data_IF_027476557871
#
_entry.id   IF_027476557871
#
_cell.length_a   1.000
_cell.length_b   1.000
_cell.length_c   1.000
_cell.angle_alpha   90.00
_cell.angle_beta   90.00
_cell.angle_gamma   90.00
#
_symmetry.space_group_name_H-M   'P 1'
#
loop_
_entity.id
_entity.type
_entity.pdbx_description
1 polymer ?
#
# COMPACT_ATOMS: atom_id res chain seq x y z
N UNK A 1 -15.24 70.18 -17.24
CA UNK A 1 -14.59 69.02 -16.98
C UNK A 1 -15.57 67.71 -16.71
N UNK A 2 -16.03 66.56 -17.63
CA UNK A 2 -16.86 66.07 -17.09
C UNK A 2 -15.87 64.40 -16.38
N UNK A 3 -15.71 63.98 -15.37
CA UNK A 3 -15.05 62.71 -15.31
C UNK A 3 -15.75 61.70 -15.30
N UNK A 4 -15.79 60.69 -16.54
CA UNK A 4 -16.59 59.37 -16.44
C UNK A 4 -15.76 58.71 -15.36
N UNK A 5 -16.57 58.14 -14.15
CA UNK A 5 -16.34 56.99 -13.31
C UNK A 5 -16.59 55.79 -14.63
N UNK A 6 -15.68 54.74 -14.55
CA UNK A 6 -15.68 53.20 -14.92
C UNK A 6 -15.87 52.38 -13.64
N UNK A 7 -17.17 51.80 -13.85
CA UNK A 7 -16.96 50.69 -13.10
C UNK A 7 -16.48 49.70 -13.41
N UNK A 8 -15.58 49.41 -12.68
CA UNK A 8 -14.98 47.78 -12.83
C UNK A 8 -15.74 46.62 -12.14
N UNK A 9 -16.72 45.73 -13.06
CA UNK A 9 -17.45 44.95 -12.30
C UNK A 9 -16.51 43.50 -12.92
N UNK A 10 -16.30 42.89 -11.13
CA UNK A 10 -15.96 41.37 -11.06
C UNK A 10 -16.14 40.80 -11.16
N UNK A 11 -15.91 40.07 -11.99
CA UNK A 11 -16.98 38.56 -12.56
C UNK A 11 -16.44 37.68 -11.73
N UNK A 12 -16.80 37.11 -10.38
CA UNK A 12 -16.21 35.73 -9.84
C UNK A 12 -16.87 34.84 -10.81
N UNK A 13 -16.08 33.78 -11.28
CA UNK A 13 -16.20 33.24 -11.65
C UNK A 13 -16.01 31.56 -10.43
N UNK A 14 -16.90 31.39 -10.05
CA UNK A 14 -16.65 30.71 -9.06
C UNK A 14 -16.44 28.80 -9.37
N UNK A 15 -15.47 28.37 -10.37
CA UNK A 15 -15.17 27.21 -11.06
C UNK A 15 -15.55 26.14 -9.64
N UNK A 16 -16.49 25.16 -9.78
CA UNK A 16 -17.40 24.26 -8.89
C UNK A 16 -16.45 22.93 -9.95
N UNK A 17 -15.24 22.73 -9.87
CA UNK A 17 -14.51 21.54 -10.45
C UNK A 17 -15.28 20.64 -9.71
N UNK A 18 -16.29 19.74 -10.19
CA UNK A 18 -16.90 18.73 -9.64
C UNK A 18 -15.80 17.32 -10.10
N UNK A 19 -15.26 16.88 -9.07
CA UNK A 19 -14.55 15.35 -8.96
C UNK A 19 -15.26 14.44 -9.40
N UNK A 20 -14.96 13.69 -10.92
CA UNK A 20 -15.92 12.93 -11.31
C UNK A 20 -16.12 11.49 -9.90
N UNK A 21 -17.17 11.06 -9.96
CA UNK A 21 -16.91 9.79 -8.37
C UNK A 21 -15.88 8.89 -9.05
N UNK A 22 -14.85 9.00 -8.05
CA UNK A 22 -13.69 7.62 -8.39
C UNK A 22 -14.49 6.29 -8.44
N UNK A 23 -14.37 5.49 -9.91
CA UNK A 23 -14.74 4.13 -9.81
C UNK A 23 -14.32 3.46 -8.83
N UNK A 24 -15.32 2.45 -8.18
CA UNK A 24 -14.98 1.45 -7.20
C UNK A 24 -13.88 0.74 -7.52
N UNK A 25 -12.70 0.69 -6.63
CA UNK A 25 -12.10 -0.16 -6.65
C UNK A 25 -12.36 -1.72 -7.05
N UNK A 26 -11.94 -2.67 -7.89
CA UNK A 26 -12.05 -4.08 -8.24
C UNK A 26 -11.88 -4.77 -7.18
N UNK A 27 -11.15 -4.75 -6.25
CA UNK A 27 -10.68 -5.63 -5.10
C UNK A 27 -10.19 -4.69 -4.30
N UNK A 28 -10.60 -5.22 -2.71
CA UNK A 28 -10.64 -4.62 -1.34
C UNK A 28 -9.86 -5.54 -0.48
N UNK A 29 -9.06 -5.69 0.12
CA UNK A 29 -8.54 -6.25 1.24
C UNK A 29 -8.96 -6.15 2.70
N UNK A 30 -7.76 -6.53 3.65
CA UNK A 30 -8.25 -6.34 4.95
C UNK A 30 -7.65 -4.91 5.30
N UNK A 31 -6.42 -4.60 4.40
CA UNK A 31 -5.23 -3.50 5.08
C UNK A 31 -6.40 -1.84 4.22
N UNK A 32 -7.63 -2.23 3.71
CA UNK A 32 -8.73 -1.00 3.47
C UNK A 32 -8.59 -0.31 4.92
N UNK A 33 -8.87 -0.86 6.20
CA UNK A 33 -9.33 -1.00 7.65
C UNK A 33 -7.80 -0.19 8.39
N UNK A 34 -6.61 -0.08 7.84
CA UNK A 34 -5.46 -0.04 8.78
C UNK A 34 -5.29 1.67 8.89
N UNK A 35 -4.95 2.47 9.37
CA UNK A 35 -4.30 3.48 9.74
C UNK A 35 -2.82 4.31 8.91
N UNK A 36 -1.96 3.40 8.66
CA UNK A 36 -0.67 3.60 8.01
C UNK A 36 -1.09 3.79 6.52
N UNK A 37 -0.30 4.75 6.12
CA UNK A 37 -0.71 5.43 4.80
C UNK A 37 0.05 4.22 3.77
N UNK A 38 1.58 3.63 4.07
CA UNK A 38 1.72 2.49 3.53
C UNK A 38 0.75 1.42 3.11
N UNK A 39 0.32 0.96 3.86
CA UNK A 39 -0.65 -0.53 4.11
C UNK A 39 -1.73 0.35 3.47
N UNK A 40 -2.43 1.10 3.33
CA UNK A 40 -3.60 1.83 2.86
C UNK A 40 -3.51 1.68 1.55
N UNK A 41 -2.15 1.99 0.82
CA UNK A 41 -1.74 1.82 -0.69
C UNK A 41 -1.88 0.56 -1.47
N UNK A 42 -1.86 -0.22 -0.42
CA UNK A 42 -2.30 -2.12 -0.86
C UNK A 42 -3.42 -2.09 -0.67
N UNK A 43 -4.38 -1.87 -0.15
CA UNK A 43 -5.45 -1.77 0.00
C UNK A 43 -6.49 -2.39 -0.82
N UNK A 44 -6.57 -2.36 -1.99
CA UNK A 44 -6.77 -2.60 -3.34
C UNK A 44 -6.03 -3.61 -4.32
N UNK A 45 -5.25 -3.82 -4.26
CA UNK A 45 -4.49 -4.95 -4.92
C UNK A 45 -5.37 -6.60 -4.64
N UNK A 46 -5.11 -7.48 -5.80
CA UNK A 46 -6.02 -8.84 -5.59
C UNK A 46 -5.06 -9.64 -4.64
N UNK A 47 -4.11 -9.05 -4.16
CA UNK A 47 -3.21 -9.97 -3.25
C UNK A 47 -4.52 -10.04 -1.86
N UNK A 48 -4.57 -10.96 -0.86
CA UNK A 48 -5.21 -10.76 0.05
C UNK A 48 -4.36 -10.35 1.27
N UNK A 49 -3.78 -9.47 1.53
CA UNK A 49 -3.13 -8.78 2.26
C UNK A 49 -3.86 -9.04 3.84
N UNK A 50 -2.88 -9.08 4.36
CA UNK A 50 -2.90 -8.81 6.13
C UNK A 50 -2.14 -8.19 6.51
N UNK A 51 -2.35 -6.93 7.57
CA UNK A 51 -1.87 -6.76 8.57
C UNK A 51 -0.98 -7.72 9.35
N UNK A 52 0.54 -7.18 10.20
CA UNK A 52 1.02 -7.71 11.29
C UNK A 52 0.58 -8.41 11.87
N UNK A 53 -0.15 -9.23 12.72
CA UNK A 53 -0.55 -9.50 13.75
C UNK A 53 -0.78 -10.65 13.99
N UNK A 54 -1.67 -11.28 15.16
CA UNK A 54 -1.98 -12.72 15.36
C UNK A 54 -3.34 -13.24 14.84
N UNK A 55 -3.66 -12.31 14.13
CA UNK A 55 -5.10 -13.27 13.39
C UNK A 55 -4.50 -13.92 11.89
N UNK A 56 -3.46 -12.89 11.07
CA UNK A 56 -3.11 -13.35 10.14
C UNK A 56 -1.78 -15.20 10.45
N UNK A 57 -1.16 -15.37 11.65
CA UNK A 57 -0.45 -16.55 11.84
C UNK A 57 -1.38 -17.31 12.29
N UNK A 58 -2.43 -16.94 12.95
CA UNK A 58 -3.53 -18.10 13.58
C UNK A 58 -4.23 -19.12 11.83
N UNK A 59 -4.59 -17.57 11.30
CA UNK A 59 -4.80 -18.37 9.65
C UNK A 59 -4.01 -19.35 8.84
N UNK A 60 -2.94 -19.14 9.28
CA UNK A 60 -1.53 -19.49 8.18
C UNK A 60 -1.97 -20.68 9.00
N UNK A 61 -1.44 -20.94 10.54
CA UNK A 61 -1.82 -22.23 11.16
C UNK A 61 -3.09 -23.09 10.81
N UNK A 62 -4.26 -22.69 10.75
CA UNK A 62 -5.07 -23.01 10.51
C UNK A 62 -5.49 -23.62 8.71
N UNK A 63 -4.56 -23.15 7.98
CA UNK A 63 -4.90 -23.17 6.52
C UNK A 63 -3.77 -24.24 6.12
N UNK A 64 -2.75 -24.32 6.98
CA UNK A 64 -1.67 -25.16 6.84
C UNK A 64 -0.53 -24.34 5.69
N UNK A 65 -0.42 -23.03 6.01
CA UNK A 65 -0.04 -22.06 4.55
C UNK A 65 1.02 -21.50 5.15
N UNK A 66 2.16 -21.16 4.64
CA UNK A 66 3.44 -20.43 5.10
C UNK A 66 2.80 -18.85 4.66
N UNK A 67 3.96 -18.56 5.25
CA UNK A 67 3.42 -16.69 5.27
C UNK A 67 4.24 -16.07 4.43
N UNK A 68 4.00 -15.38 3.59
CA UNK A 68 4.69 -14.41 2.69
C UNK A 68 4.55 -13.09 2.93
N UNK A 69 5.75 -12.37 3.88
CA UNK A 69 5.89 -11.99 4.38
C UNK A 69 6.44 -10.01 3.51
N UNK A 70 5.73 -9.29 3.08
CA UNK A 70 6.56 -8.28 2.71
C UNK A 70 6.35 -6.85 3.14
N UNK A 71 7.70 -6.39 3.35
CA UNK A 71 8.17 -5.28 4.36
C UNK A 71 8.67 -4.08 3.82
N UNK A 72 8.08 -3.20 3.59
CA UNK A 72 8.36 -1.77 3.13
C UNK A 72 8.07 -0.47 3.71
N UNK A 73 8.06 1.00 2.95
CA UNK A 73 7.25 1.92 3.59
C UNK A 73 7.16 2.66 2.63
N UNK A 74 6.48 3.65 2.45
CA UNK A 74 5.43 4.95 1.21
C UNK A 74 6.53 5.18 0.72
N UNK A 75 7.61 5.88 0.80
CA UNK A 75 8.22 6.68 -0.02
C UNK A 75 9.34 5.81 -1.09
N UNK A 76 9.10 4.20 -0.61
CA UNK A 76 10.09 3.22 -1.27
C UNK A 76 9.72 3.11 -2.58
N UNK A 77 10.66 3.24 -3.64
CA UNK A 77 10.90 3.39 -5.01
C UNK A 77 10.37 2.15 -5.46
N UNK A 78 11.32 0.99 -5.15
CA UNK A 78 10.94 -0.52 -5.74
C UNK A 78 9.88 -1.35 -4.77
N UNK A 79 9.28 -0.68 -3.76
CA UNK A 79 7.87 -1.49 -3.21
C UNK A 79 6.98 -0.89 -3.91
N UNK A 80 6.93 -0.05 -4.33
CA UNK A 80 6.07 0.43 -5.97
C UNK A 80 6.24 0.16 -6.93
N UNK A 81 7.40 0.12 -7.52
CA UNK A 81 8.06 -1.45 -8.80
C UNK A 81 7.49 -2.94 -8.45
N UNK A 82 7.55 -2.93 -7.62
CA UNK A 82 6.93 -4.55 -7.14
C UNK A 82 5.70 -4.36 -7.05
N UNK A 83 4.98 -3.50 -6.78
CA UNK A 83 3.34 -3.35 -6.25
C UNK A 83 2.96 -3.32 -7.50
N UNK A 84 3.18 -2.76 -8.70
CA UNK A 84 2.51 -2.47 -9.90
C UNK A 84 3.07 -4.10 -11.12
N UNK A 85 4.17 -4.56 -10.77
CA UNK A 85 4.75 -5.51 -11.59
C UNK A 85 4.05 -6.71 -11.13
N UNK A 86 3.74 -6.92 -9.51
CA UNK A 86 3.29 -8.20 -8.66
C UNK A 86 2.38 -7.90 -8.53
N UNK A 87 2.28 -6.99 -7.34
CA UNK A 87 0.86 -7.71 -6.57
C UNK A 87 -0.36 -6.73 -7.12
N UNK A 88 -0.40 -6.18 -8.18
CA UNK A 88 -1.37 -5.59 -8.59
C UNK A 88 -1.87 -6.85 -10.03
N UNK A 89 -0.73 -7.39 -9.78
CA UNK A 89 -1.04 -8.49 -11.08
C UNK A 89 -2.11 -9.86 -10.94
N UNK A 90 -3.30 -9.81 -11.32
CA UNK A 90 -4.13 -10.96 -10.85
C UNK A 90 -3.77 -12.24 -10.73
N UNK A 91 -2.87 -12.67 -11.98
CA UNK A 91 -2.07 -14.11 -11.90
C UNK A 91 -1.25 -14.33 -10.78
N UNK A 92 -0.47 -13.77 -10.51
CA UNK A 92 0.74 -13.50 -9.49
C UNK A 92 -0.29 -13.24 -8.06
N UNK A 93 -1.36 -12.58 -7.50
CA UNK A 93 -1.93 -12.61 -6.81
C UNK A 93 -2.79 -13.88 -6.31
N UNK A 94 -3.03 -14.44 -7.76
CA UNK A 94 -3.84 -16.05 -7.37
C UNK A 94 -2.74 -16.72 -6.86
N UNK A 95 -1.90 -16.94 -7.55
CA UNK A 95 -0.67 -17.67 -6.78
C UNK A 95 -0.44 -17.73 -5.45
N UNK A 96 -0.14 -16.56 -5.21
CA UNK A 96 -0.06 -15.94 -3.63
C UNK A 96 -1.25 -16.50 -2.42
N UNK A 97 -2.24 -16.21 -2.96
CA UNK A 97 -3.47 -16.10 -2.45
C UNK A 97 -3.72 -17.71 -1.96
N UNK A 98 -3.49 -18.29 -2.82
CA UNK A 98 -3.60 -19.91 -2.91
C UNK A 98 -2.60 -20.15 -2.10
N UNK A 99 -1.58 -20.13 -2.16
CA UNK A 99 -0.06 -20.86 -1.45
C UNK A 99 0.10 -20.16 -0.02
N UNK A 100 -0.38 -18.91 0.00
CA UNK A 100 0.37 -18.49 1.25
C UNK A 100 -0.71 -17.56 2.11
N UNK A 101 -0.24 -16.78 3.08
CA UNK A 101 -1.03 -16.18 3.61
C UNK A 101 -0.09 -14.76 3.39
N UNK A 102 -0.54 -13.65 2.87
CA UNK A 102 0.34 -12.59 2.76
C UNK A 102 0.79 -11.55 3.55
N UNK A 103 1.67 -11.02 4.40
CA UNK A 103 1.44 -10.21 5.33
C UNK A 103 2.40 -9.37 4.76
N UNK A 104 1.65 -7.72 5.07
CA UNK A 104 2.63 -6.75 4.92
C UNK A 104 2.82 -5.56 5.87
N UNK A 105 3.98 -5.85 5.91
CA UNK A 105 4.46 -4.50 6.90
C UNK A 105 4.72 -3.13 6.64
N UNK A 106 4.68 -1.65 7.59
CA UNK A 106 4.77 -0.59 7.28
C UNK A 106 6.26 -0.76 8.18
N UNK A 107 7.94 -0.56 7.72
CA UNK A 107 8.44 -0.49 8.56
C UNK A 107 8.16 0.64 9.42
N UNK A 108 7.86 1.97 9.03
CA UNK A 108 7.70 3.18 9.84
C UNK A 108 7.39 3.14 11.17
N UNK A 109 6.20 2.35 11.44
CA UNK A 109 4.87 1.97 12.36
C UNK A 109 5.79 0.85 13.00
N UNK A 110 6.34 -0.43 12.10
CA UNK A 110 6.98 -1.31 12.81
C UNK A 110 8.32 -1.42 12.55
N UNK A 111 9.41 -0.70 13.09
CA UNK A 111 10.96 -0.57 12.87
C UNK A 111 11.55 -1.87 13.56
N UNK A 112 10.57 -2.80 14.39
CA UNK A 112 11.29 -3.87 15.54
C UNK A 112 11.18 -5.06 14.38
N UNK A 113 10.21 -5.44 13.77
CA UNK A 113 9.89 -6.90 12.56
C UNK A 113 10.54 -6.15 11.48
N UNK A 114 10.82 -5.24 11.45
CA UNK A 114 11.73 -4.62 10.02
C UNK A 114 13.33 -5.10 10.39
N UNK A 115 14.16 -4.37 11.41
CA UNK A 115 15.14 -4.92 12.17
C UNK A 115 15.33 -6.23 12.30
N UNK A 116 14.68 -7.22 12.66
CA UNK A 116 14.69 -8.88 12.97
C UNK A 116 14.95 -9.34 11.53
N UNK A 117 13.78 -9.01 10.43
CA UNK A 117 14.16 -9.68 9.05
C UNK A 117 15.30 -9.08 8.41
N UNK A 118 15.65 -7.55 8.77
CA UNK A 118 16.68 -7.45 7.29
C UNK A 118 17.89 -7.84 7.87
N UNK A 119 18.46 -8.17 9.35
CA UNK A 119 19.35 -8.86 10.30
C UNK A 119 19.61 -9.98 9.85
N UNK A 120 18.51 -10.71 9.60
CA UNK A 120 18.42 -12.09 9.02
C UNK A 120 18.68 -12.25 7.48
N UNK A 121 18.26 -11.02 7.01
CA UNK A 121 18.65 -11.47 5.36
C UNK A 121 19.87 -10.49 4.74
N UNK A 122 20.50 -9.91 5.74
CA UNK A 122 22.23 -9.43 5.80
C UNK A 122 22.74 -11.12 5.98
N UNK A 123 22.70 -11.81 6.96
CA UNK A 123 22.97 -12.89 7.43
C UNK A 123 23.09 -13.70 6.51
N UNK A 124 21.83 -13.93 6.19
CA UNK A 124 21.96 -15.28 4.84
C UNK A 124 22.91 -14.52 3.62
N UNK A 125 22.68 -13.38 2.99
CA UNK A 125 23.05 -12.92 1.91
C UNK A 125 24.49 -12.15 1.66
N UNK A 126 25.09 -12.31 2.88
CA UNK A 126 26.35 -11.82 3.06
C UNK A 126 26.81 -10.28 2.81
N UNK A 127 25.61 -9.45 3.31
CA UNK A 127 25.62 -8.24 3.61
C UNK A 127 24.92 -7.67 2.60
N UNK A 128 23.92 -8.23 1.71
CA UNK A 128 23.44 -7.78 0.55
C UNK A 128 21.73 -7.64 0.90
N UNK A 129 21.36 -6.56 0.67
CA UNK A 129 19.82 -6.63 1.04
C UNK A 129 18.82 -5.25 1.44
N UNK A 130 17.60 -5.05 0.78
CA UNK A 130 17.33 -3.72 1.45
C UNK A 130 15.58 -3.80 0.95
N UNK A 131 14.72 -2.71 0.35
CA UNK A 131 13.35 -2.91 0.61
C UNK A 131 13.04 -2.90 -0.67
N UNK A 132 11.38 -3.46 -1.37
CA UNK A 132 11.12 -4.52 -0.51
C UNK A 132 11.75 -5.47 -0.13
N UNK A 133 11.54 -5.86 1.27
CA UNK A 133 11.82 -6.87 2.10
C UNK A 133 11.10 -8.39 2.32
#
# INVERSE_FOLDING_TARGET
>A
MRFASIAMTLVLVAGAGAQAPKAKPKFTNRLSRETSPYLLMHAHNPTDWHAWGPEAFEKAKKENKLVFLSIGYSSCYWCHVMERESFDNEACAKLLNESYICIKVDREERPDIDHIYMTALHSLRSGGGGWPL
#
